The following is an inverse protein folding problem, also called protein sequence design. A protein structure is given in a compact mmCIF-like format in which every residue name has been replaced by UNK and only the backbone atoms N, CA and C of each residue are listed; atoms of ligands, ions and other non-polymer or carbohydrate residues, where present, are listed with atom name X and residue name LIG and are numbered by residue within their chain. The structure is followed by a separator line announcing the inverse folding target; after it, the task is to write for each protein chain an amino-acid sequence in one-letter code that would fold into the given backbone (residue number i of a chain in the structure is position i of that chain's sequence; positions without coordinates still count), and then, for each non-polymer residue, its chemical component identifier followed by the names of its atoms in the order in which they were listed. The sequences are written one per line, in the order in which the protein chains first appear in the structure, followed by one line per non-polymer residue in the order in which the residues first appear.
data_IF_767164114342
#
_entry.id   IF_767164114342
#
_cell.length_a   1.000
_cell.length_b   1.000
_cell.length_c   1.000
_cell.angle_alpha   90.00
_cell.angle_beta   90.00
_cell.angle_gamma   90.00
#
_symmetry.space_group_name_H-M   'P 1'
#
loop_
_entity.id
_entity.type
_entity.pdbx_description
1 polymer ?
#
# COMPACT_ATOMS: atom_id res chain seq x y z
N UNK A 1 -6.43 2.26 12.57
CA UNK A 1 -7.86 1.40 12.87
C UNK A 1 -7.99 1.13 10.98
N UNK A 2 -8.13 -0.43 10.74
CA UNK A 2 -8.18 -0.65 9.67
C UNK A 2 -9.71 -0.25 8.91
N UNK A 3 -9.31 0.22 7.41
CA UNK A 3 -10.60 0.50 6.56
C UNK A 3 -10.71 -0.09 5.13
N UNK A 4 -11.86 -0.73 4.91
CA UNK A 4 -11.98 -1.43 4.00
C UNK A 4 -11.74 -0.66 2.67
N UNK A 5 -11.87 0.48 2.39
CA UNK A 5 -12.07 0.70 0.77
C UNK A 5 -9.96 0.87 0.94
N UNK A 6 -9.15 1.04 2.08
CA UNK A 6 -7.99 1.41 1.97
C UNK A 6 -7.46 -0.08 1.87
N UNK A 7 -8.09 -0.84 2.49
CA UNK A 7 -7.55 -2.29 1.85
C UNK A 7 -7.69 -2.56 0.96
N UNK A 8 -8.82 -2.20 -0.29
CA UNK A 8 -9.23 -2.64 -1.45
C UNK A 8 -8.53 -1.98 -2.22
N UNK A 9 -8.12 -0.71 -1.94
CA UNK A 9 -6.98 0.04 -2.98
C UNK A 9 -5.74 -0.66 -3.08
N UNK A 10 -4.93 -1.44 -1.36
CA UNK A 10 -4.12 -1.73 -1.55
C UNK A 10 -3.90 -3.22 -2.21
N UNK A 11 -5.21 -3.49 -1.91
CA UNK A 11 -5.30 -5.19 -2.85
C UNK A 11 -5.73 -5.25 -4.68
N UNK A 12 -5.79 -3.73 -5.26
CA UNK A 12 -5.78 -4.08 -6.45
C UNK A 12 -4.59 -3.33 -7.01
N UNK A 13 -3.29 -2.57 -6.19
CA UNK A 13 -2.29 -2.19 -6.39
C UNK A 13 -1.50 -3.67 -6.69
N UNK A 14 -1.67 -4.61 -5.19
CA UNK A 14 -0.67 -6.00 -5.06
C UNK A 14 -1.12 -6.96 -6.49
N UNK A 15 -2.82 -6.76 -6.71
CA UNK A 15 -2.63 -7.42 -7.90
C UNK A 15 -2.23 -6.99 -9.41
N UNK A 16 -2.44 -5.70 -9.52
CA UNK A 16 -1.89 -5.15 -10.72
C UNK A 16 -0.57 -5.55 -10.63
N UNK A 17 0.56 -4.81 -9.60
CA UNK A 17 1.87 -5.65 -9.61
C UNK A 17 2.10 -6.84 -9.93
N UNK A 18 1.59 -7.87 -9.64
CA UNK A 18 1.88 -9.20 -9.53
C UNK A 18 0.98 -9.88 -11.21
N UNK A 19 0.15 -9.11 -11.56
CA UNK A 19 -0.28 -9.76 -13.27
C UNK A 19 0.35 -8.91 -14.07
N UNK A 20 0.83 -7.50 -13.88
CA UNK A 20 1.27 -7.28 -14.82
C UNK A 20 2.72 -6.82 -14.58
N UNK A 21 3.28 -7.87 -13.41
CA UNK A 21 5.11 -7.96 -13.84
C UNK A 21 5.65 -6.57 -13.21
N UNK A 22 5.56 -6.04 -12.69
CA UNK A 22 6.16 -4.79 -12.19
C UNK A 22 6.07 -4.17 -10.88
N UNK A 23 6.83 -3.74 -10.07
CA UNK A 23 7.10 -3.46 -8.55
C UNK A 23 7.44 -1.76 -8.67
N UNK A 24 6.73 -0.89 -8.43
CA UNK A 24 6.20 0.76 -8.50
C UNK A 24 5.23 0.95 -7.59
N UNK A 25 4.97 2.33 -6.95
CA UNK A 25 3.90 3.48 -6.77
C UNK A 25 2.92 3.71 -7.93
N UNK A 26 3.47 3.93 -9.33
CA UNK A 26 2.67 3.73 -10.13
C UNK A 26 1.80 2.65 -10.64
N UNK A 27 0.78 2.79 -10.98
CA UNK A 27 -0.37 1.52 -11.18
C UNK A 27 -0.06 1.39 -12.92
N UNK A 28 -0.10 0.60 -13.56
CA UNK A 28 -0.48 -0.09 -14.69
C UNK A 28 -1.09 0.80 -15.94
N UNK A 29 -2.37 1.24 -15.27
CA UNK A 29 -2.95 2.36 -15.46
C UNK A 29 -2.71 3.64 -15.40
N UNK A 30 -1.72 3.63 -15.02
CA UNK A 30 -0.82 5.07 -14.65
C UNK A 30 -1.29 6.18 -13.47
N UNK A 31 -2.04 5.26 -12.61
CA UNK A 31 -3.07 5.54 -11.12
C UNK A 31 -1.61 6.00 -10.27
N UNK A 32 -1.93 6.88 -9.52
CA UNK A 32 -1.05 7.03 -7.97
C UNK A 32 -2.27 6.46 -6.81
N UNK A 33 -1.64 6.05 -5.90
CA UNK A 33 -1.93 5.79 -4.45
C UNK A 33 -3.68 6.58 -4.08
N UNK A 34 -3.38 7.64 -4.47
CA UNK A 34 -4.74 8.52 -4.36
C UNK A 34 -5.79 8.53 -5.46
N UNK A 35 -5.83 7.84 -6.26
CA UNK A 35 -6.49 7.92 -7.41
C UNK A 35 -7.05 6.54 -6.98
N UNK A 36 -6.47 5.60 -6.45
CA UNK A 36 -6.87 4.07 -6.51
C UNK A 36 -8.03 4.28 -4.86
N UNK A 37 -7.25 4.77 -4.08
CA UNK A 37 -8.52 4.76 -3.06
C UNK A 37 -9.69 5.91 -2.90
N UNK A 38 -9.59 6.98 -3.91
CA UNK A 38 -10.31 7.35 -4.53
C UNK A 38 -11.56 6.69 -5.32
N UNK A 39 -10.82 6.02 -6.30
CA UNK A 39 -11.87 4.75 -6.72
C UNK A 39 -12.53 3.77 -5.68
N UNK A 40 -12.05 3.46 -5.01
CA UNK A 40 -12.61 2.56 -3.80
C UNK A 40 -13.19 3.59 -3.07
N UNK A 41 -13.77 4.61 -3.22
CA UNK A 41 -14.64 5.22 -2.20
C UNK A 41 -13.99 6.11 -1.37
N UNK A 42 -12.58 6.17 -1.10
CA UNK A 42 -12.10 6.24 0.06
C UNK A 42 -12.36 8.28 -0.12
N UNK A 43 -12.54 9.28 0.71
CA UNK A 43 -12.81 10.79 0.76
C UNK A 43 -11.24 10.99 1.52
N UNK A 44 -10.10 10.72 0.72
CA UNK A 44 -8.98 11.33 1.62
C UNK A 44 -8.80 12.44 1.54
N UNK A 45 -8.26 12.83 2.98
CA UNK A 45 -7.20 13.90 3.08
C UNK A 45 -5.65 13.80 3.20
N UNK A 46 -5.55 12.84 3.47
CA UNK A 46 -4.07 12.43 3.34
C UNK A 46 -4.31 10.74 2.91
N UNK A 47 -3.33 10.56 2.37
CA UNK A 47 -2.55 9.37 1.85
C UNK A 47 -1.22 9.06 1.42
N UNK A 48 -0.96 7.56 2.05
CA UNK A 48 0.65 7.59 1.34
C UNK A 48 0.54 6.12 1.45
N UNK A 49 1.32 5.22 0.81
CA UNK A 49 1.62 3.80 0.28
C UNK A 49 3.44 2.84 0.59
N UNK A 50 3.15 2.61 0.95
CA UNK A 50 4.02 1.92 1.30
C UNK A 50 4.15 0.00 0.50
N UNK A 51 5.14 -0.03 -0.34
CA UNK A 51 5.06 -1.45 -1.16
C UNK A 51 6.23 -1.80 -0.21
N UNK A 52 6.40 -3.35 -0.62
CA UNK A 52 7.10 -4.27 -0.93
C UNK A 52 6.98 -5.80 -1.70
N UNK A 53 8.42 -6.04 -2.31
CA UNK A 53 8.10 -7.60 -2.91
C UNK A 53 8.67 -8.41 -2.47
N UNK A 54 9.19 -9.60 -2.29
CA UNK A 54 9.71 -11.27 -2.26
C UNK A 54 9.84 -11.62 -0.51
N UNK A 55 9.76 -10.67 0.41
CA UNK A 55 9.88 -11.14 1.62
C UNK A 55 8.55 -11.86 1.96
N UNK A 56 8.70 -12.99 2.29
CA UNK A 56 7.66 -14.22 3.06
C UNK A 56 6.72 -13.74 4.30
N UNK A 57 7.32 -12.67 5.01
CA UNK A 57 7.17 -12.67 6.16
C UNK A 57 6.80 -11.10 6.44
N UNK A 58 5.67 -11.09 7.49
CA UNK A 58 5.17 -8.99 7.92
C UNK A 58 6.26 -8.74 8.63
N UNK A 59 6.86 -9.71 9.60
CA UNK A 59 7.86 -8.51 10.08
C UNK A 59 9.21 -8.31 9.53
N UNK A 60 9.38 -9.19 8.74
CA UNK A 60 10.63 -8.36 7.48
C UNK A 60 10.22 -6.88 6.86
N UNK A 61 9.11 -6.96 6.11
CA UNK A 61 8.34 -6.19 5.52
C UNK A 61 8.11 -4.58 7.18
N UNK A 62 7.71 -5.01 7.71
CA UNK A 62 7.37 -4.17 9.03
C UNK A 62 8.78 -3.52 9.28
N UNK A 63 10.12 -4.47 9.54
CA UNK A 63 11.10 -3.80 9.88
C UNK A 63 12.12 -3.13 9.08
N UNK A 64 12.28 -3.70 7.61
CA UNK A 64 12.45 -2.81 6.27
C UNK A 64 12.01 -1.52 6.07
N UNK A 65 10.40 -1.35 5.93
CA UNK A 65 10.02 0.05 6.45
C UNK A 65 10.62 0.67 7.27
N UNK A 66 10.39 0.39 8.97
CA UNK A 66 10.64 1.29 9.72
C UNK A 66 12.24 1.50 10.11
N UNK A 67 13.26 0.82 9.07
CA UNK A 67 14.22 1.11 8.96
C UNK A 67 14.76 1.59 7.30
N UNK A 68 14.01 1.99 6.68
CA UNK A 68 13.94 3.21 5.53
C UNK A 68 13.10 4.49 5.86
N UNK A 69 13.86 5.94 5.76
CA UNK A 69 13.21 7.18 6.44
C UNK A 69 12.09 7.16 5.90
N UNK A 70 11.72 7.00 4.40
CA UNK A 70 10.63 7.92 3.87
C UNK A 70 9.55 6.82 3.95
N UNK A 71 9.66 5.47 4.35
CA UNK A 71 8.32 4.45 4.62
C UNK A 71 8.14 4.65 5.78
N UNK A 72 8.97 4.63 6.90
CA UNK A 72 9.01 5.03 7.97
C UNK A 72 8.16 6.00 8.02
N UNK A 73 8.36 7.32 7.65
CA UNK A 73 7.65 8.90 7.74
C UNK A 73 6.46 8.12 7.17
N UNK A 74 5.81 7.90 6.35
CA UNK A 74 4.42 7.16 6.00
C UNK A 74 3.92 6.53 7.58
N UNK A 75 4.40 5.46 7.98
CA UNK A 75 3.74 4.43 8.75
C UNK A 75 3.87 5.36 10.10
N UNK A 76 4.98 6.55 10.75
CA UNK A 76 4.42 7.32 12.02
C UNK A 76 4.18 8.32 11.66
N UNK A 77 3.42 8.98 10.31
CA UNK A 77 2.63 10.15 10.33
C UNK A 77 1.58 10.58 11.27
N UNK A 78 1.62 11.44 12.30
CA UNK A 78 0.85 11.94 13.47
C UNK A 78 -0.56 12.23 12.87
N UNK A 79 -0.92 12.17 11.26
CA UNK A 79 -2.33 12.55 11.26
C UNK A 79 -3.11 11.46 10.61
N UNK A 80 -1.87 10.48 10.61
CA UNK A 80 -2.71 9.30 10.25
C UNK A 80 -3.54 8.61 10.49
N UNK A 81 -5.09 7.83 10.67
CA UNK A 81 -6.24 7.30 11.25
C UNK A 81 -6.44 5.87 10.74
N UNK A 82 -6.10 5.62 9.74
CA UNK A 82 -6.69 4.62 9.11
C UNK A 82 -5.86 3.98 8.12
N UNK A 83 -5.92 2.50 8.09
CA UNK A 83 -4.63 1.39 6.95
C UNK A 83 -5.64 0.72 6.07
N UNK A 84 -5.27 0.26 5.06
CA UNK A 84 -5.30 -0.81 4.94
C UNK A 84 -3.88 -1.53 3.84
N UNK A 85 -4.39 -3.22 3.92
CA UNK A 85 -3.38 -3.63 3.31
C UNK A 85 -3.82 -4.78 2.64
N UNK A 86 -2.64 -5.05 1.18
CA UNK A 86 -3.04 -6.02 0.14
C UNK A 86 -2.11 -6.86 0.35
N UNK A 87 -2.31 -8.11 0.00
CA UNK A 87 -1.20 -9.01 -0.28
C UNK A 87 -1.23 -9.78 -1.53
N UNK A 88 -0.78 -9.86 -2.37
CA UNK A 88 -0.04 -11.03 -3.29
C UNK A 88 -0.03 -12.02 -3.37
N UNK A 89 0.33 -12.93 -3.94
CA UNK A 89 1.48 -14.25 -3.76
C UNK A 89 1.54 -14.47 -5.34
N UNK A 90 3.30 -14.52 -5.75
CA UNK A 90 3.22 -15.26 -7.02
C UNK A 90 4.68 -15.97 -6.94
N UNK A 91 4.95 -16.67 -8.38
CA UNK A 91 6.15 -17.31 -8.37
C UNK A 91 7.75 -16.92 -8.23
N UNK A 92 7.76 -15.44 -8.32
CA UNK A 92 8.75 -14.45 -7.31
C UNK A 92 8.41 -13.57 -6.68
N UNK A 93 8.16 -14.39 -5.68
CA UNK A 93 7.48 -14.19 -3.99
C UNK A 93 6.14 -12.89 -4.05
N UNK A 94 5.89 -12.68 -2.89
CA UNK A 94 4.19 -11.65 -2.09
C UNK A 94 4.96 -10.17 -2.84
N UNK A 95 3.78 -9.83 -3.09
CA UNK A 95 3.61 -8.54 -3.44
C UNK A 95 3.14 -7.95 -2.25
N UNK A 96 3.27 -6.58 -1.26
CA UNK A 96 2.85 -6.14 -0.02
C UNK A 96 2.83 -4.88 -0.72
N UNK A 97 1.63 -4.59 -0.31
CA UNK A 97 1.13 -3.05 -0.02
C UNK A 97 0.19 -2.87 1.11
N UNK A 98 1.11 -1.26 1.56
CA UNK A 98 0.10 -0.89 2.68
C UNK A 98 -0.25 0.68 2.34
N UNK A 99 -1.62 0.88 2.48
CA UNK A 99 -2.41 2.59 2.32
C UNK A 99 -2.69 2.86 3.78
N UNK A 100 -2.05 3.54 3.72
CA UNK A 100 -2.55 4.57 4.98
C UNK A 100 -2.88 5.81 4.66
N UNK A 101 -4.21 6.34 5.69
CA UNK A 101 -4.82 7.55 5.17
C UNK A 101 -5.49 8.30 6.35
N UNK A 102 -6.32 9.43 5.98
CA UNK A 102 -7.18 10.04 7.16
C UNK A 102 -8.00 10.83 6.26
N UNK A 103 -9.32 10.86 6.40
CA UNK A 103 -10.61 11.14 5.74
C UNK A 103 -10.77 12.40 6.25
N UNK A 104 -11.24 13.50 5.20
CA UNK A 104 -11.51 14.87 5.15
C UNK A 104 -12.48 14.99 6.15
#
# INVERSE_FOLDING_TARGET
QFNRQLGRAAMVHACDMLENGFFDHRGSDGSNSQARVQNAGYRDCIVAENIAWGYPRSEQIVNGWMNSPGHRRNMLHPRIEEFGVGITQGPKGPYWVLVVGKQC
#
